data_IF_678970762470
#
_entry.id   IF_678970762470
#
_cell.length_a   1.000
_cell.length_b   1.000
_cell.length_c   1.000
_cell.angle_alpha   90.00
_cell.angle_beta   90.00
_cell.angle_gamma   90.00
#
_symmetry.space_group_name_H-M   'P 1'
#
loop_
_entity.id
_entity.type
_entity.pdbx_description
1 polymer ?
#
# COMPACT_ATOMS: atom_id res chain seq x y z
N UNK A 1 27.69 -14.07 7.04
CA UNK A 1 27.11 -14.90 7.97
C UNK A 1 26.49 -13.58 8.77
N UNK A 2 24.92 -13.62 8.95
CA UNK A 2 24.42 -12.60 9.73
C UNK A 2 24.42 -13.46 11.25
N UNK A 3 25.57 -13.01 11.34
CA UNK A 3 25.79 -13.38 13.30
C UNK A 3 26.02 -11.99 13.40
N UNK A 4 25.29 -10.80 14.32
CA UNK A 4 24.92 -11.11 15.93
C UNK A 4 23.75 -10.01 15.97
N UNK A 5 22.99 -10.11 14.95
CA UNK A 5 21.37 -8.80 14.92
C UNK A 5 20.63 -9.50 14.24
N UNK A 6 19.98 -11.04 14.35
CA UNK A 6 18.70 -11.20 13.37
C UNK A 6 17.84 -9.79 13.61
N UNK A 7 17.39 -9.03 15.01
CA UNK A 7 16.38 -8.42 14.80
C UNK A 7 16.90 -6.70 13.73
N UNK A 8 18.02 -6.79 13.24
CA UNK A 8 18.58 -5.66 12.66
C UNK A 8 18.08 -5.95 11.40
N UNK A 9 18.59 -7.41 10.65
CA UNK A 9 18.24 -7.60 9.39
C UNK A 9 16.54 -7.34 9.28
N UNK A 10 15.62 -7.85 10.29
CA UNK A 10 14.58 -7.99 10.00
C UNK A 10 13.90 -6.66 10.13
N UNK A 11 14.36 -5.67 10.52
CA UNK A 11 13.90 -4.48 10.46
C UNK A 11 14.39 -3.71 8.99
N UNK A 12 15.82 -3.80 8.62
CA UNK A 12 15.85 -3.45 7.57
C UNK A 12 14.97 -3.78 6.37
N UNK A 13 14.74 -5.27 6.54
CA UNK A 13 13.89 -5.83 5.55
C UNK A 13 12.71 -5.95 5.63
N UNK A 14 11.76 -5.51 6.95
CA UNK A 14 10.56 -4.87 7.20
C UNK A 14 10.28 -3.74 6.45
N UNK A 15 11.24 -2.88 7.14
CA UNK A 15 11.19 -1.11 7.35
C UNK A 15 11.28 -0.75 5.19
N UNK A 16 12.30 -1.75 4.61
CA UNK A 16 11.63 -1.54 3.49
C UNK A 16 10.53 -1.87 2.33
N UNK A 17 10.08 -3.34 2.93
CA UNK A 17 8.53 -3.19 2.51
C UNK A 17 7.49 -2.93 2.85
N UNK A 18 7.57 -2.55 4.07
CA UNK A 18 6.59 -1.27 4.41
C UNK A 18 6.98 0.17 3.75
N UNK A 19 7.38 0.60 3.49
CA UNK A 19 7.85 1.75 2.70
C UNK A 19 7.42 1.57 0.75
N UNK A 20 7.59 0.33 0.79
CA UNK A 20 6.94 0.03 -0.98
C UNK A 20 5.37 -0.02 -0.76
N UNK A 21 5.04 -0.86 0.19
CA UNK A 21 3.70 -1.13 0.72
C UNK A 21 2.81 -0.07 0.68
N UNK A 22 3.52 1.26 1.63
CA UNK A 22 3.12 2.56 2.16
C UNK A 22 2.73 3.27 1.01
N UNK A 23 3.86 3.76 -0.04
CA UNK A 23 3.43 4.14 -1.52
C UNK A 23 2.56 3.88 -2.13
N UNK A 24 2.17 2.39 -2.15
CA UNK A 24 1.19 1.97 -2.98
C UNK A 24 0.29 1.93 -2.34
N UNK A 25 -0.40 1.70 -1.32
CA UNK A 25 -1.42 2.22 -0.29
C UNK A 25 -1.59 3.63 -0.82
N UNK A 26 -1.08 4.37 -0.60
CA UNK A 26 -1.29 6.12 -0.88
C UNK A 26 -1.72 6.24 -2.04
N UNK A 27 -1.37 5.58 -3.41
CA UNK A 27 -1.94 5.60 -4.85
C UNK A 27 -3.48 5.20 -4.74
N UNK A 28 -3.94 4.07 -4.28
CA UNK A 28 -4.61 3.33 -4.76
C UNK A 28 -5.94 3.95 -3.71
N UNK A 29 -5.62 4.31 -2.39
CA UNK A 29 -6.54 5.40 -1.76
C UNK A 29 -7.11 6.53 -2.44
N UNK A 30 -6.12 7.23 -2.96
CA UNK A 30 -6.59 8.59 -3.85
C UNK A 30 -7.34 7.55 -5.23
N UNK A 31 -7.13 6.77 -5.97
CA UNK A 31 -7.47 5.79 -7.11
C UNK A 31 -9.30 5.52 -6.79
N UNK A 32 -9.11 4.78 -5.42
CA UNK A 32 -10.87 4.92 -4.85
C UNK A 32 -11.43 5.79 -4.56
N UNK A 33 -10.88 7.33 -4.19
CA UNK A 33 -11.26 8.37 -3.50
C UNK A 33 -12.25 8.96 -4.85
N UNK A 34 -11.60 9.10 -5.80
CA UNK A 34 -11.70 9.70 -7.29
C UNK A 34 -12.42 9.55 -8.19
N UNK A 35 -12.36 7.78 -8.51
CA UNK A 35 -13.22 6.67 -8.68
C UNK A 35 -14.63 7.09 -7.90
N UNK A 36 -14.61 7.23 -6.80
CA UNK A 36 -16.02 7.08 -6.35
C UNK A 36 -16.88 8.25 -6.30
N UNK A 37 -15.99 9.23 -5.95
CA UNK A 37 -16.55 10.75 -6.66
C UNK A 37 -16.99 11.16 -8.02
N UNK A 38 -16.61 10.41 -8.72
CA UNK A 38 -16.50 10.49 -10.53
C UNK A 38 -17.56 9.66 -10.81
N UNK A 39 -17.95 8.41 -10.47
CA UNK A 39 -18.87 7.53 -10.41
C UNK A 39 -19.68 6.86 -9.88
N UNK A 40 -19.87 7.76 -8.28
CA UNK A 40 -20.68 6.90 -7.56
C UNK A 40 -19.86 6.01 -6.29
N UNK A 41 -20.24 5.54 -5.45
CA UNK A 41 -19.43 4.72 -4.60
C UNK A 41 -19.68 3.38 -4.50
N UNK A 42 -20.93 3.23 -5.69
CA UNK A 42 -21.48 1.52 -5.85
C UNK A 42 -20.40 0.87 -7.06
N UNK A 43 -19.32 -0.01 -6.11
CA UNK A 43 -18.86 -0.82 -6.86
C UNK A 43 -18.84 -1.58 -8.23
N UNK A 44 -20.56 -1.74 -8.24
CA UNK A 44 -20.72 -3.26 -9.32
C UNK A 44 -21.45 -2.78 -10.21
N UNK A 45 -21.52 -0.89 -10.00
CA UNK A 45 -22.48 0.06 -11.10
C UNK A 45 -21.22 1.20 -11.64
N UNK A 46 -19.68 1.22 -11.28
CA UNK A 46 -18.21 1.83 -11.48
C UNK A 46 -17.08 0.89 -11.57
N UNK A 47 -17.24 0.65 -13.10
CA UNK A 47 -15.99 -0.14 -13.22
C UNK A 47 -14.60 0.19 -12.93
N UNK A 48 -14.45 1.48 -12.55
CA UNK A 48 -13.31 2.33 -12.38
C UNK A 48 -12.57 2.43 -10.39
N UNK A 49 -14.15 1.90 -9.80
CA UNK A 49 -13.77 1.91 -8.18
C UNK A 49 -13.31 0.16 -7.79
#
# INVERSE_FOLDING_TARGET
MAGHSKWANIKHRKGRADAVRAKLFSKLGREIYVAAKLGGGDPDMNPRL
#
